data_IF_792541528832
#
_entry.id   IF_792541528832
#
_cell.length_a   1.000
_cell.length_b   1.000
_cell.length_c   1.000
_cell.angle_alpha   90.00
_cell.angle_beta   90.00
_cell.angle_gamma   90.00
#
_symmetry.space_group_name_H-M   'P 1'
#
loop_
_entity.id
_entity.type
_entity.pdbx_description
1 polymer ?
#
# COMPACT_ATOMS: atom_id res chain seq x y z
N UNK A 1 8.90 10.64 0.29
CA UNK A 1 7.75 11.04 1.09
C UNK A 1 7.50 10.30 2.33
N UNK A 2 7.06 10.59 3.38
CA UNK A 2 6.45 10.13 4.53
C UNK A 2 5.46 10.09 4.08
N UNK A 3 4.79 9.00 4.85
CA UNK A 3 3.36 8.06 5.10
C UNK A 3 3.07 8.38 6.52
N UNK A 4 2.21 9.37 6.79
CA UNK A 4 1.25 9.65 8.16
C UNK A 4 0.32 8.82 8.82
N UNK A 5 -0.07 8.80 9.67
CA UNK A 5 -1.16 8.26 10.25
C UNK A 5 -2.06 8.78 9.90
N UNK A 6 -2.32 10.24 9.07
CA UNK A 6 -3.82 10.78 8.53
C UNK A 6 -3.77 10.60 6.98
N UNK A 7 -2.81 10.21 6.00
CA UNK A 7 -2.39 9.55 4.85
C UNK A 7 -3.31 8.14 5.14
N UNK A 8 -2.99 6.96 5.95
CA UNK A 8 -3.43 5.56 6.51
C UNK A 8 -5.35 6.11 6.64
N UNK A 9 -5.45 7.24 7.49
CA UNK A 9 -7.00 7.23 7.96
C UNK A 9 -7.71 7.43 6.58
N UNK A 10 -7.25 8.39 5.60
CA UNK A 10 -7.11 8.92 4.39
C UNK A 10 -7.69 7.74 3.59
N UNK A 11 -6.59 7.01 3.12
CA UNK A 11 -6.74 5.63 2.30
C UNK A 11 -7.78 4.84 2.90
N UNK A 12 -7.56 4.65 3.97
CA UNK A 12 -8.94 3.68 4.55
C UNK A 12 -10.05 4.57 4.35
N UNK A 13 -10.69 4.89 4.71
CA UNK A 13 -11.77 6.03 4.60
C UNK A 13 -11.94 6.52 2.83
N UNK A 14 -11.10 6.24 2.16
CA UNK A 14 -11.46 5.84 0.62
C UNK A 14 -11.94 4.43 -0.19
N UNK A 15 -10.35 3.76 0.58
CA UNK A 15 -11.26 2.27 0.50
C UNK A 15 -12.74 1.76 0.89
N UNK A 16 -12.92 2.18 2.37
CA UNK A 16 -14.89 1.47 2.78
C UNK A 16 -15.74 2.70 1.93
N UNK A 17 -15.17 4.06 1.27
CA UNK A 17 -16.47 4.24 0.25
C UNK A 17 -16.38 4.01 -1.30
N UNK A 18 -15.37 2.91 -1.74
CA UNK A 18 -15.09 2.51 -2.92
C UNK A 18 -15.83 1.32 -2.83
N UNK A 19 -15.66 0.71 -1.37
CA UNK A 19 -16.43 -0.64 -1.19
C UNK A 19 -17.58 -0.27 -0.47
N UNK A 20 -18.10 0.65 -0.47
CA UNK A 20 -19.34 1.50 0.00
C UNK A 20 -20.14 0.56 1.59
N UNK A 21 -19.07 0.19 2.24
CA UNK A 21 -19.00 0.02 3.44
C UNK A 21 -18.76 0.73 4.51
N UNK A 22 -19.25 0.77 5.79
CA UNK A 22 -18.85 2.06 7.06
C UNK A 22 -17.36 2.20 6.88
N UNK A 23 -17.02 3.61 7.14
CA UNK A 23 -15.95 3.93 7.89
C UNK A 23 -15.43 3.26 8.47
N UNK A 24 -14.09 2.40 8.27
CA UNK A 24 -13.59 1.48 9.79
C UNK A 24 -12.75 2.09 11.09
N UNK A 25 -12.56 2.52 12.06
CA UNK A 25 -11.95 2.66 13.33
C UNK A 25 -10.72 2.31 13.05
N UNK A 26 -9.97 3.02 13.48
CA UNK A 26 -8.61 3.09 14.06
C UNK A 26 -8.10 2.11 14.96
N UNK A 27 -7.69 0.86 14.91
CA UNK A 27 -7.92 0.83 16.40
C UNK A 27 -6.41 0.30 16.80
N UNK A 28 -5.42 0.34 16.31
CA UNK A 28 -4.09 0.59 16.98
C UNK A 28 -3.22 1.75 16.75
N UNK A 29 -3.72 2.96 17.07
CA UNK A 29 -2.84 4.04 16.94
C UNK A 29 -1.24 3.88 16.76
N UNK A 30 -0.97 3.28 18.22
CA UNK A 30 0.59 3.14 18.96
C UNK A 30 1.27 1.94 17.79
N UNK A 31 0.79 1.13 17.43
CA UNK A 31 1.26 0.45 15.98
C UNK A 31 1.54 0.95 15.02
N UNK A 32 0.16 1.77 14.48
CA UNK A 32 0.53 2.42 13.65
C UNK A 32 1.70 2.85 13.10
N UNK A 33 1.94 3.85 14.36
CA UNK A 33 2.98 5.07 14.57
C UNK A 33 4.57 4.77 14.34
N UNK A 34 4.16 3.25 15.24
CA UNK A 34 5.54 2.50 15.41
C UNK A 34 6.18 2.25 14.26
N UNK A 35 5.22 1.61 13.54
CA UNK A 35 5.30 1.03 11.81
C UNK A 35 5.86 1.51 11.05
N UNK A 36 4.92 3.24 10.87
CA UNK A 36 5.32 4.17 10.16
C UNK A 36 6.76 4.74 10.33
N UNK A 37 7.54 4.63 11.73
CA UNK A 37 8.90 4.94 12.50
C UNK A 37 9.96 4.39 11.32
N UNK A 38 9.40 3.26 11.55
CA UNK A 38 10.52 1.93 10.93
C UNK A 38 10.26 1.71 9.50
N UNK A 39 9.75 2.30 8.64
CA UNK A 39 9.52 2.37 7.38
C UNK A 39 10.10 3.56 7.33
N UNK A 40 10.46 4.67 7.32
CA UNK A 40 10.82 6.31 7.44
C UNK A 40 12.23 6.21 7.80
N UNK A 41 12.76 5.53 8.59
CA UNK A 41 14.09 5.60 9.19
C UNK A 41 15.35 4.52 8.07
N UNK A 42 14.71 4.10 7.44
CA UNK A 42 15.24 2.98 5.85
C UNK A 42 15.70 3.78 4.78
N UNK A 43 17.46 4.17 4.58
CA UNK A 43 17.32 5.37 3.34
C UNK A 43 17.59 4.74 2.10
N UNK A 44 17.15 5.15 0.91
CA UNK A 44 16.76 4.82 0.04
C UNK A 44 17.72 4.40 -0.79
N UNK A 45 18.33 3.64 -1.91
CA UNK A 45 19.02 3.36 -3.70
C UNK A 45 17.36 2.79 -3.77
N UNK A 46 17.77 2.75 -5.10
CA UNK A 46 16.06 1.85 -6.01
C UNK A 46 15.88 0.79 -5.69
N UNK A 47 16.77 -0.30 -4.81
CA UNK A 47 16.79 -1.68 -4.45
C UNK A 47 16.33 -1.53 -3.19
N UNK A 48 16.45 -0.28 -2.64
CA UNK A 48 15.94 -0.44 -1.19
C UNK A 48 14.09 0.26 -1.34
N UNK A 49 13.72 0.80 -2.36
CA UNK A 49 12.46 1.59 -2.88
C UNK A 49 11.78 0.06 -2.79
N UNK A 50 12.06 -1.02 -3.35
CA UNK A 50 11.35 -2.15 -3.74
C UNK A 50 11.46 -3.41 -2.21
N UNK A 51 12.43 -3.40 -1.67
CA UNK A 51 12.06 -3.82 -0.50
C UNK A 51 11.17 -2.95 0.73
N UNK A 52 11.73 -1.35 0.44
CA UNK A 52 10.27 -0.45 1.37
C UNK A 52 9.31 -1.11 1.42
N UNK A 53 8.98 -0.99 -0.18
CA UNK A 53 7.60 -1.04 -0.45
C UNK A 53 6.50 -2.28 -0.13
N UNK A 54 7.85 -3.58 0.01
CA UNK A 54 7.46 -4.85 0.33
C UNK A 54 7.17 -4.84 1.78
N UNK A 55 8.30 -4.10 2.46
CA UNK A 55 8.26 -4.16 4.03
C UNK A 55 6.65 -3.54 4.14
N UNK A 56 6.38 -2.20 3.41
CA UNK A 56 5.46 -1.30 3.96
C UNK A 56 4.42 -2.69 3.49
N UNK A 57 3.86 -2.96 2.86
CA UNK A 57 3.21 -4.42 2.58
C UNK A 57 2.69 -5.75 3.78
N UNK A 58 4.07 -5.98 3.99
CA UNK A 58 4.09 -7.45 4.65
C UNK A 58 3.82 -6.73 6.15
N UNK A 59 4.42 -5.66 6.56
CA UNK A 59 3.69 -4.98 7.99
C UNK A 59 2.58 -4.60 8.24
N UNK A 60 1.94 -4.18 7.28
CA UNK A 60 0.62 -3.79 7.72
C UNK A 60 -0.46 -4.82 7.33
N UNK A 61 -0.31 -5.95 6.63
CA UNK A 61 -1.04 -6.89 6.60
C UNK A 61 -0.78 -8.13 8.12
N UNK A 62 1.24 -8.33 8.73
CA UNK A 62 0.93 -8.71 10.08
C UNK A 62 0.10 -8.24 11.09
N UNK A 63 0.46 -6.49 11.11
CA UNK A 63 -0.68 -6.34 12.20
C UNK A 63 -1.50 -4.61 11.69
N UNK A 64 -2.85 -5.62 11.09
CA UNK A 64 -4.05 -4.84 10.60
C UNK A 64 -4.21 -4.05 12.25
N UNK A 65 -4.32 -2.64 11.99
CA UNK A 65 -4.67 -1.25 12.59
C UNK A 65 -6.05 -0.64 12.30
N UNK A 66 -7.07 -1.25 11.45
CA UNK A 66 -8.33 -0.84 11.69
C UNK A 66 -9.14 -2.02 11.58
N UNK A 67 -10.56 -1.72 11.68
CA UNK A 67 -11.81 -2.64 11.92
C UNK A 67 -11.78 -3.30 11.00
N UNK A 68 -11.53 -2.45 9.61
CA UNK A 68 -12.30 -3.84 8.71
C UNK A 68 -11.33 -2.90 7.33
N UNK A 69 -10.97 -2.99 5.97
CA UNK A 69 -10.76 -2.70 4.94
C UNK A 69 -9.04 -2.62 5.14
N UNK A 70 -8.31 -3.89 5.96
CA UNK A 70 -6.81 -3.53 6.27
C UNK A 70 -5.99 -4.34 4.79
N UNK A 71 -6.63 -5.06 4.51
CA UNK A 71 -5.93 -5.35 2.97
C UNK A 71 -5.92 -5.19 1.90
N UNK A 72 -7.12 -4.35 1.57
CA UNK A 72 -6.90 -3.16 0.53
C UNK A 72 -6.55 -1.69 1.04
N UNK A 73 -6.31 -1.19 2.36
CA UNK A 73 -5.67 -0.87 2.87
C UNK A 73 -4.11 -0.50 2.10
N UNK A 74 -3.49 -1.35 3.01
CA UNK A 74 -2.43 -1.84 3.17
C UNK A 74 -2.16 -1.64 1.55
N UNK A 75 -2.53 -2.73 0.65
CA UNK A 75 -2.00 -2.71 -1.06
C UNK A 75 -2.25 -0.96 -1.72
N UNK A 76 -3.11 -0.20 -1.45
CA UNK A 76 -2.77 0.90 -1.59
C UNK A 76 -2.15 1.85 -1.36
N UNK A 77 -1.68 1.94 0.12
CA UNK A 77 -0.46 2.36 0.66
C UNK A 77 0.73 2.52 -0.10
N UNK A 78 1.12 0.93 -0.04
CA UNK A 78 2.01 0.37 -1.27
C UNK A 78 2.32 0.92 -2.70
N UNK A 79 1.23 0.80 -2.71
CA UNK A 79 1.20 2.06 -4.30
C UNK A 79 1.35 2.96 -4.42
N UNK A 80 1.07 3.32 -3.45
CA UNK A 80 0.81 5.35 -2.76
C UNK A 80 2.48 5.83 -2.99
N UNK A 81 2.82 4.62 -1.27
CA UNK A 81 4.49 4.69 -1.48
C UNK A 81 5.71 4.57 -2.88
N UNK A 82 5.14 3.38 -3.67
CA UNK A 82 6.13 3.44 -4.92
C UNK A 82 5.89 4.78 -5.19
N UNK A 83 4.63 5.25 -6.03
CA UNK A 83 4.33 6.32 -6.58
C UNK A 83 5.38 7.64 -6.03
N UNK A 84 4.91 7.62 -4.70
CA UNK A 84 5.46 9.03 -4.12
C UNK A 84 7.25 8.56 -3.86
N UNK A 85 7.87 7.24 -4.73
CA UNK A 85 9.52 7.09 -4.30
C UNK A 85 9.75 7.13 -6.55
N UNK A 86 9.08 7.63 -7.17
CA UNK A 86 9.18 7.51 -8.77
C UNK A 86 8.99 6.28 -9.20
N UNK A 87 8.31 5.36 -8.69
CA UNK A 87 7.40 3.93 -9.33
C UNK A 87 6.52 3.50 -9.45
N UNK A 88 5.90 3.39 -11.21
CA UNK A 88 4.36 2.96 -10.76
C UNK A 88 4.69 1.37 -11.17
N UNK A 89 3.70 0.76 -11.19
CA UNK A 89 3.47 -0.58 -10.56
C UNK A 89 2.65 -0.89 -12.49
N UNK A 90 3.66 -1.60 -13.22
CA UNK A 90 3.07 -1.80 -15.04
C UNK A 90 1.61 -2.71 -15.02
N UNK A 91 2.19 -3.45 -13.82
CA UNK A 91 0.93 -4.77 -14.20
C UNK A 91 -0.45 -4.30 -12.99
N UNK A 92 -1.17 -3.54 -14.09
CA UNK A 92 -2.33 -2.82 -14.23
C UNK A 92 -3.78 -4.03 -13.57
N UNK A 93 -3.88 -5.44 -13.10
CA UNK A 93 -4.53 -6.17 -13.44
C UNK A 93 -4.87 -6.56 -11.41
N UNK A 94 -6.31 -6.45 -11.08
CA UNK A 94 -6.12 -6.94 -9.86
C UNK A 94 -5.69 -8.72 -9.15
N UNK A 95 -5.44 -9.17 -9.98
CA UNK A 95 -5.03 -10.18 -9.84
C UNK A 95 -3.49 -10.65 -9.16
N UNK A 96 -3.15 -9.27 -9.85
CA UNK A 96 -1.60 -9.39 -9.01
C UNK A 96 -1.27 -9.13 -7.79
N UNK A 97 -2.27 -8.46 -6.91
CA UNK A 97 -1.98 -8.39 -5.64
C UNK A 97 -3.21 -9.24 -4.61
N UNK A 98 -4.19 -10.00 -5.65
CA UNK A 98 -4.96 -11.04 -4.93
C UNK A 98 -3.54 -12.36 -4.88
N UNK A 99 -2.77 -12.36 -5.71
CA UNK A 99 -1.85 -13.59 -5.86
C UNK A 99 -0.71 -13.36 -5.42
N UNK A 100 -0.52 -12.28 -4.74
CA UNK A 100 0.68 -11.89 -3.75
C UNK A 100 0.22 -11.40 -2.06
N UNK A 101 -1.21 -11.68 -2.13
CA UNK A 101 -1.64 -12.03 -0.81
C UNK A 101 -2.27 -12.97 -0.48
N UNK A 102 -2.06 -14.01 -1.24
CA UNK A 102 -2.70 -15.35 -1.11
C UNK A 102 -1.30 -16.43 -0.89
N UNK A 103 -0.22 -15.99 -1.13
CA UNK A 103 0.72 -16.57 -0.51
C UNK A 103 1.37 -16.65 0.37
N UNK A 104 2.43 -17.10 1.43
CA UNK A 104 3.36 -16.62 2.86
C UNK A 104 3.81 -15.34 2.66
N UNK A 105 3.26 -14.06 2.85
CA UNK A 105 3.63 -12.92 2.70
C UNK A 105 5.15 -12.83 3.50
N UNK A 106 6.23 -12.58 2.91
CA UNK A 106 7.90 -12.13 3.24
C UNK A 106 7.61 -11.24 2.39
N UNK A 107 8.92 -10.43 2.58
CA UNK A 107 9.22 -9.43 2.01
C UNK A 107 10.00 -9.68 1.00
N UNK A 108 10.79 -10.43 0.73
CA UNK A 108 11.36 -11.31 0.19
C UNK A 108 10.69 -11.79 -1.21
N UNK A 109 9.81 -12.66 -1.20
CA UNK A 109 8.85 -13.31 -1.83
C UNK A 109 7.89 -11.82 -2.85
N UNK A 110 7.51 -11.12 -1.98
CA UNK A 110 6.85 -9.81 -2.15
C UNK A 110 7.77 -9.14 -3.26
N UNK A 111 9.04 -8.81 -2.80
CA UNK A 111 10.08 -7.48 -3.56
C UNK A 111 10.61 -8.02 -5.07
N UNK A 112 10.49 -9.91 -4.81
CA UNK A 112 11.23 -10.75 -5.94
C UNK A 112 9.53 -10.59 -6.86
N UNK A 113 8.43 -10.10 -6.61
CA UNK A 113 6.93 -10.71 -7.73
C UNK A 113 6.81 -8.50 -7.58
N UNK A 114 7.13 -7.86 -6.94
CA UNK A 114 7.41 -6.11 -7.20
C UNK A 114 8.53 -5.65 -8.29
N UNK A 115 9.92 -5.93 -8.01
CA UNK A 115 10.78 -5.85 -8.85
C UNK A 115 10.54 -5.27 -10.63
N UNK A 116 10.22 -6.91 -10.70
CA UNK A 116 9.42 -7.06 -12.49
C UNK A 116 8.69 -6.19 -12.87
N UNK A 117 7.65 -5.82 -12.21
CA UNK A 117 6.30 -5.02 -12.44
C UNK A 117 6.39 -4.03 -12.26
N UNK A 118 7.58 -2.93 -12.22
CA UNK A 118 8.04 -1.44 -11.80
C UNK A 118 8.63 -1.09 -12.76
N UNK A 119 7.94 0.08 -12.69
CA UNK A 119 8.65 0.84 -14.22
C UNK A 119 9.08 2.89 -13.36
N UNK A 120 9.96 3.07 -13.82
CA UNK A 120 10.82 4.49 -13.12
C UNK A 120 9.32 5.30 -13.84
N UNK A 121 9.03 6.77 -13.22
CA UNK A 121 8.19 7.79 -13.32
C UNK A 121 8.94 8.78 -12.35
N UNK A 122 8.19 10.49 -13.26
CA UNK A 122 8.19 11.03 -12.41
C UNK A 122 7.57 11.11 -11.27
N UNK A 123 8.19 11.45 -10.02
CA UNK A 123 7.14 11.30 -8.86
C UNK A 123 6.43 12.02 -8.97
N UNK A 124 5.00 12.00 -8.31
CA UNK A 124 4.28 12.86 -8.43
C UNK A 124 4.00 13.43 -7.16
N UNK A 125 3.37 14.89 -7.05
CA UNK A 125 3.60 15.90 -5.88
C UNK A 125 2.48 15.78 -5.24
N UNK A 126 1.46 14.79 -5.50
CA UNK A 126 0.38 14.39 -4.34
C UNK A 126 0.10 12.88 -5.31
N UNK A 127 0.54 12.11 -4.92
CA UNK A 127 1.13 10.35 -4.86
C UNK A 127 -0.83 9.67 -4.29
N UNK A 128 -0.65 10.22 -2.66
CA UNK A 128 -1.73 9.71 -2.14
C UNK A 128 -3.33 10.04 -2.79
N UNK A 129 -3.76 11.41 -3.40
CA UNK A 129 -5.00 11.31 -3.94
C UNK A 129 -4.97 10.93 -4.93
N UNK A 130 -3.70 11.23 -5.81
CA UNK A 130 -3.54 10.34 -7.47
C UNK A 130 -3.67 8.76 -7.81
N UNK A 131 -3.44 8.18 -6.49
CA UNK A 131 -3.86 6.59 -6.52
C UNK A 131 -5.68 6.43 -6.80
N UNK A 132 -6.34 7.10 -6.44
CA UNK A 132 -7.39 6.97 -6.59
C UNK A 132 -7.86 7.56 -7.85
N UNK A 133 -7.39 7.74 -8.59
CA UNK A 133 -7.78 8.08 -9.85
C UNK A 133 -7.83 7.30 -10.96
N UNK A 134 -7.12 6.34 -10.38
CA UNK A 134 -6.49 4.90 -11.47
C UNK A 134 -8.09 4.09 -11.40
N UNK A 135 -8.69 3.59 -12.98
CA UNK A 135 -9.61 2.91 -12.73
C UNK A 135 -9.40 1.64 -12.49
N UNK A 136 -7.80 1.07 -12.66
CA UNK A 136 -7.31 -0.34 -11.76
C UNK A 136 -7.05 -0.02 -10.45
N UNK A 137 -6.82 1.06 -9.63
CA UNK A 137 -6.58 1.11 -8.54
C UNK A 137 -8.13 0.75 -8.08
N UNK A 138 -9.00 1.46 -8.32
CA UNK A 138 -10.27 1.16 -7.96
C UNK A 138 -10.97 -0.17 -8.55
N UNK A 139 -10.49 -0.48 -9.13
CA UNK A 139 -11.05 -2.34 -9.59
C UNK A 139 -10.51 -3.33 -8.97
N UNK A 140 -9.04 -2.60 -7.86
CA UNK A 140 -8.17 -3.69 -7.58
C UNK A 140 -8.95 -3.61 -5.92
N UNK A 141 -9.30 -2.12 -5.71
CA UNK A 141 -9.65 -2.40 -4.39
C UNK A 141 -11.25 -3.12 -3.69
N UNK A 142 -11.72 -3.10 -5.24
CA UNK A 142 -13.41 -3.84 -5.08
C UNK A 142 -13.03 -5.14 -5.35
N UNK A 143 -12.07 -5.75 -5.71
CA UNK A 143 -11.97 -7.01 -5.98
C UNK A 143 -11.29 -7.52 -4.56
N UNK A 144 -10.68 -6.92 -3.88
CA UNK A 144 -9.78 -7.25 -2.49
C UNK A 144 -10.86 -7.50 -1.26
N UNK A 145 -10.79 -8.95 -1.20
CA UNK A 145 -11.96 -9.17 -0.16
C UNK A 145 -11.29 -8.62 1.12
N UNK A 146 -12.09 -8.39 2.58
CA UNK A 146 -11.30 -8.47 4.02
C UNK A 146 -11.24 -9.74 4.89
#
# INVERSE_FOLDING_TARGET
MRLTIEDFTYINHQVQQIKATPTAELTDEVGLSHLLTKIQETPATEADVVQQAATVLTQLLDHPVFAAGNLATAVVATIAFLRASGYEITEHVPGFFIALTDQPLDATNVSSALAPALREIEAPNDAIHSVFTDEWVLATVKALAD
#
